data_IF_644931612718
#
_entry.id   IF_644931612718
#
_cell.length_a   1.000
_cell.length_b   1.000
_cell.length_c   1.000
_cell.angle_alpha   90.00
_cell.angle_beta   90.00
_cell.angle_gamma   90.00
#
_symmetry.space_group_name_H-M   'P 1'
#
loop_
_entity.id
_entity.type
_entity.pdbx_description
1 polymer ?
#
# COMPACT_ATOMS: atom_id res chain seq x y z
N UNK A 1 -9.41 -9.75 0.12
CA UNK A 1 -10.79 -8.06 0.51
C UNK A 1 -11.03 -8.32 2.09
N UNK A 2 -12.11 -9.31 2.19
CA UNK A 2 -12.79 -9.36 3.31
C UNK A 2 -11.42 -10.08 4.42
N UNK A 3 -10.68 -11.04 4.37
CA UNK A 3 -10.23 -11.79 5.05
C UNK A 3 -9.05 -10.48 5.36
N UNK A 4 -8.51 -9.88 4.43
CA UNK A 4 -7.65 -8.42 4.49
C UNK A 4 -8.19 -6.88 5.54
N UNK A 5 -9.51 -7.41 5.16
CA UNK A 5 -10.41 -6.62 6.46
C UNK A 5 -10.16 -6.98 7.99
N UNK A 6 -10.71 -8.49 7.89
CA UNK A 6 -10.33 -8.86 9.02
C UNK A 6 -9.69 -8.36 9.63
N UNK A 7 -8.14 -9.18 8.53
CA UNK A 7 -6.73 -8.97 9.61
C UNK A 7 -6.40 -7.32 9.92
N UNK A 8 -6.86 -6.23 9.41
CA UNK A 8 -6.81 -5.00 9.42
C UNK A 8 -7.52 -5.04 11.43
N UNK A 9 -9.41 -5.14 11.14
CA UNK A 9 -9.89 -5.25 12.52
C UNK A 9 -8.79 -5.91 13.68
N UNK A 10 -8.09 -7.10 13.73
CA UNK A 10 -7.63 -7.90 14.50
C UNK A 10 -6.34 -6.81 14.80
N UNK A 11 -5.48 -6.09 13.65
CA UNK A 11 -4.48 -5.61 14.51
C UNK A 11 -4.59 -4.10 14.91
N UNK A 12 -6.32 -3.70 14.45
CA UNK A 12 -6.27 -2.18 15.54
C UNK A 12 -6.83 -2.68 16.73
N UNK A 13 -7.38 -4.16 17.03
CA UNK A 13 -7.86 -4.64 18.38
C UNK A 13 -6.44 -4.91 19.15
N UNK A 14 -5.29 -5.01 18.47
CA UNK A 14 -4.00 -6.05 19.28
C UNK A 14 -3.72 -4.35 19.95
N UNK A 15 -3.78 -3.17 19.35
CA UNK A 15 -2.98 -2.09 19.43
C UNK A 15 -1.64 -1.82 19.65
N UNK A 16 -1.22 -2.66 18.69
CA UNK A 16 0.06 -2.94 18.41
C UNK A 16 0.41 -1.84 17.01
N UNK A 17 1.30 -0.68 16.74
CA UNK A 17 1.45 -0.18 16.02
C UNK A 17 1.87 -0.93 15.28
N UNK A 18 1.09 -0.99 13.58
CA UNK A 18 1.76 -1.13 12.44
C UNK A 18 1.46 -0.83 11.00
N UNK A 19 2.76 -0.68 10.53
CA UNK A 19 2.53 -0.22 9.12
C UNK A 19 2.03 -1.31 7.82
N UNK A 20 1.25 -1.12 7.02
CA UNK A 20 0.49 -1.49 6.17
C UNK A 20 1.46 -1.36 5.14
N UNK A 21 1.96 -2.07 3.95
CA UNK A 21 2.33 -1.98 2.56
C UNK A 21 1.76 -2.31 1.55
N UNK A 22 1.45 -1.62 0.44
CA UNK A 22 1.28 -2.15 -0.64
C UNK A 22 2.43 -2.56 -1.57
N UNK A 23 2.42 -3.65 -2.32
CA UNK A 23 3.46 -3.60 -3.08
C UNK A 23 3.33 -3.99 -4.71
N UNK A 24 4.07 -3.47 -5.76
CA UNK A 24 3.96 -3.52 -7.39
C UNK A 24 5.55 -3.26 -7.71
N UNK A 25 4.87 -4.13 -8.85
CA UNK A 25 6.21 -4.24 -9.92
C UNK A 25 7.12 -2.84 -9.71
N UNK A 26 6.80 -1.86 -9.53
CA UNK A 26 7.39 -0.74 -9.54
C UNK A 26 8.54 -0.32 -7.96
N UNK A 27 7.78 -1.03 -7.38
CA UNK A 27 8.27 -1.12 -5.67
C UNK A 27 9.08 -2.14 -5.52
N UNK A 28 8.94 -3.20 -5.92
CA UNK A 28 9.91 -4.61 -6.10
C UNK A 28 11.20 -4.40 -6.55
N UNK A 29 11.43 -3.52 -7.56
CA UNK A 29 12.80 -3.17 -8.55
C UNK A 29 13.47 -1.99 -7.42
N UNK A 30 12.73 -1.20 -6.80
CA UNK A 30 13.34 0.00 -6.04
C UNK A 30 13.94 -0.87 -4.75
N UNK A 31 13.28 -2.20 -4.46
CA UNK A 31 13.68 -2.91 -2.94
C UNK A 31 15.03 -3.82 -3.62
N UNK A 32 15.56 -4.02 -4.97
CA UNK A 32 16.47 -4.55 -5.29
C UNK A 32 17.70 -3.29 -4.94
N UNK A 33 17.59 -2.50 -5.11
CA UNK A 33 18.62 -1.41 -4.96
C UNK A 33 18.52 -0.66 -3.37
N UNK A 34 17.49 -0.24 -3.05
CA UNK A 34 17.10 0.22 -1.53
C UNK A 34 16.94 -1.01 -0.36
N UNK A 35 17.74 -0.86 0.33
CA UNK A 35 17.68 -2.09 1.49
C UNK A 35 17.00 -1.42 2.64
N UNK A 36 16.84 -0.11 2.81
CA UNK A 36 15.89 0.57 3.72
C UNK A 36 14.34 -0.02 3.67
N UNK A 37 14.64 0.49 2.60
CA UNK A 37 13.01 0.31 1.71
C UNK A 37 12.46 -1.57 2.29
N UNK A 38 13.60 -2.05 1.32
CA UNK A 38 13.40 -3.66 1.55
C UNK A 38 13.11 -4.01 2.90
N UNK A 39 14.08 -3.33 4.06
CA UNK A 39 13.15 -4.13 5.20
C UNK A 39 12.32 -3.55 5.97
N UNK A 40 12.00 -2.30 5.37
CA UNK A 40 10.72 -2.23 6.24
C UNK A 40 9.00 -3.35 5.44
N UNK A 41 9.78 -3.51 4.07
CA UNK A 41 8.74 -3.87 3.39
C UNK A 41 8.53 -5.16 4.06
N UNK A 42 9.41 -6.18 4.21
CA UNK A 42 9.77 -7.15 4.81
C UNK A 42 9.19 -7.21 6.19
N UNK A 43 9.41 -6.18 7.04
CA UNK A 43 8.80 -6.02 8.18
C UNK A 43 7.59 -6.25 8.97
N UNK A 44 6.68 -5.72 7.59
CA UNK A 44 5.21 -5.46 7.69
C UNK A 44 4.37 -6.58 7.50
N UNK A 45 3.53 -6.94 8.66
CA UNK A 45 3.23 -8.00 8.95
C UNK A 45 1.46 -8.12 7.92
N UNK A 46 1.48 -7.00 7.65
CA UNK A 46 0.13 -7.03 6.48
C UNK A 46 0.59 -5.95 4.91
N UNK A 47 1.04 -7.20 4.12
CA UNK A 47 1.73 -6.44 2.40
C UNK A 47 0.42 -6.97 1.60
N UNK A 48 0.04 -5.83 1.13
CA UNK A 48 -1.22 -6.36 -0.22
C UNK A 48 -0.65 -6.23 -1.61
N UNK A 49 -0.60 -6.90 -2.23
CA UNK A 49 -0.24 -6.90 -3.81
C UNK A 49 -1.04 -6.16 -4.32
N UNK A 50 -0.91 -5.05 -5.10
CA UNK A 50 -1.28 -4.37 -6.27
C UNK A 50 -0.81 -4.49 -7.77
N UNK A 51 -1.62 -4.84 -8.66
CA UNK A 51 -1.56 -4.87 -10.07
C UNK A 51 -1.30 -6.34 -10.56
N UNK A 52 -1.84 -6.37 -11.64
CA UNK A 52 -1.74 -7.27 -12.13
C UNK A 52 -0.25 -8.54 -12.64
N UNK A 53 0.48 -7.00 -12.56
CA UNK A 53 2.00 -7.86 -12.73
C UNK A 53 2.77 -8.91 -11.38
N UNK A 54 2.20 -8.60 -10.53
CA UNK A 54 2.41 -9.14 -8.83
C UNK A 54 1.67 -10.42 -8.83
N UNK A 55 0.67 -10.51 -9.59
CA UNK A 55 -0.72 -11.65 -9.78
C UNK A 55 0.40 -13.03 -10.77
N UNK A 56 0.61 -12.23 -12.20
CA UNK A 56 1.37 -12.77 -12.85
C UNK A 56 2.75 -13.47 -12.28
N UNK A 57 3.82 -13.00 -11.86
CA UNK A 57 4.99 -12.88 -11.07
C UNK A 57 4.48 -14.28 -10.07
N UNK A 58 3.48 -14.03 -9.07
CA UNK A 58 2.97 -15.21 -8.13
C UNK A 58 2.92 -16.35 -8.40
N UNK A 59 1.73 -16.33 -10.01
CA UNK A 59 1.34 -17.50 -11.06
C UNK A 59 2.62 -18.12 -11.31
N UNK A 60 3.62 -17.64 -11.98
CA UNK A 60 4.91 -17.95 -12.39
C UNK A 60 5.66 -18.75 -11.69
N UNK A 61 5.79 -18.43 -10.27
CA UNK A 61 6.38 -18.74 -8.51
C UNK A 61 5.47 -19.56 -8.48
N UNK A 62 4.59 -20.27 -9.16
CA UNK A 62 4.11 -21.35 -8.15
C UNK A 62 2.95 -21.25 -6.73
N UNK A 63 2.63 -19.66 -6.66
CA UNK A 63 2.34 -19.47 -5.70
C UNK A 63 0.83 -18.32 -5.72
N UNK A 64 -0.54 -18.58 -4.92
CA UNK A 64 -1.30 -18.84 -4.97
C UNK A 64 -1.30 -16.94 -4.08
N UNK A 65 -1.82 -16.30 -5.31
CA UNK A 65 -2.10 -14.87 -4.77
C UNK A 65 -3.74 -15.06 -4.83
N UNK A 66 -4.66 -14.62 -4.04
CA UNK A 66 -6.20 -15.36 -4.17
C UNK A 66 -6.64 -14.15 -4.73
N UNK A 67 -6.61 -12.91 -4.89
CA UNK A 67 -7.19 -11.55 -5.58
C UNK A 67 -6.10 -10.48 -5.51
N UNK A 68 -6.24 -9.42 -6.50
CA UNK A 68 -5.92 -8.21 -6.39
C UNK A 68 -6.83 -7.34 -5.56
N UNK A 69 -6.34 -6.67 -4.50
CA UNK A 69 -6.77 -5.85 -3.56
C UNK A 69 -5.83 -4.81 -3.75
N UNK A 70 -6.49 -3.65 -4.72
CA UNK A 70 -6.11 -2.09 -4.93
C UNK A 70 -5.96 -1.72 -3.44
N UNK A 71 -4.94 -0.81 -3.44
CA UNK A 71 -4.65 0.72 -2.40
C UNK A 71 -6.35 1.22 -1.63
N UNK A 72 -6.80 1.95 -3.00
CA UNK A 72 -7.71 2.46 -2.87
C UNK A 72 -9.32 1.60 -2.43
N UNK A 73 -9.32 0.57 -3.29
CA UNK A 73 -10.56 -0.44 -2.47
C UNK A 73 -10.71 -0.66 -1.14
N UNK A 74 -9.32 -1.30 -0.74
CA UNK A 74 -8.91 -1.49 0.77
C UNK A 74 -9.38 -0.25 1.69
N UNK A 75 -8.79 0.75 1.35
CA UNK A 75 -8.92 2.48 1.78
C UNK A 75 -10.65 2.31 2.21
N UNK A 76 -11.23 1.75 1.13
CA UNK A 76 -13.16 2.36 0.98
C UNK A 76 -13.47 1.29 1.68
N UNK A 77 -13.07 0.31 2.34
CA UNK A 77 -13.44 -0.89 3.13
C UNK A 77 -12.87 -0.96 4.93
N UNK A 78 -11.77 -0.35 5.02
CA UNK A 78 -11.11 0.00 6.11
C UNK A 78 -12.00 1.41 6.55
N UNK A 79 -12.37 2.38 5.78
CA UNK A 79 -13.24 3.72 6.77
C UNK A 79 -14.17 3.11 6.40
N UNK A 80 -15.25 2.16 5.58
CA UNK A 80 -16.87 1.70 6.42
C UNK A 80 -16.56 0.65 7.38
N UNK A 81 -15.31 -0.04 7.83
CA UNK A 81 -15.17 -0.64 9.27
C UNK A 81 -14.92 0.23 10.16
N UNK A 82 -14.54 1.62 9.59
CA UNK A 82 -13.92 2.52 10.95
C UNK A 82 -15.77 3.39 11.65
N UNK A 83 -16.98 3.77 10.23
CA UNK A 83 -18.23 4.11 10.46
C UNK A 83 -18.65 2.90 11.24
N UNK A 84 -18.23 1.10 11.20
CA UNK A 84 -19.32 0.22 11.58
C UNK A 84 -18.86 0.24 12.95
N UNK A 85 -17.69 0.43 13.03
CA UNK A 85 -16.69 0.37 14.76
C UNK A 85 -16.33 1.27 15.42
N UNK A 86 -17.05 2.54 15.14
CA UNK A 86 -16.43 3.84 15.65
C UNK A 86 -15.01 4.16 15.44
N UNK A 87 -14.12 3.59 14.97
CA UNK A 87 -12.41 4.12 15.18
C UNK A 87 -12.19 5.10 14.68
N UNK A 88 -11.22 5.67 15.28
CA UNK A 88 -10.91 7.13 15.25
C UNK A 88 -9.94 7.18 13.91
N UNK A 89 -10.22 7.97 12.51
CA UNK A 89 -9.58 7.95 11.94
C UNK A 89 -8.76 9.41 11.58
N UNK A 90 -7.69 9.67 11.21
CA UNK A 90 -6.90 10.26 10.85
C UNK A 90 -6.53 10.31 9.14
N UNK A 91 -6.19 11.65 8.19
CA UNK A 91 -6.26 11.60 7.55
C UNK A 91 -4.97 12.53 7.53
N UNK A 92 -3.84 11.99 6.70
CA UNK A 92 -2.38 12.83 6.50
C UNK A 92 -2.04 12.57 4.70
N UNK A 93 -1.70 13.80 4.32
CA UNK A 93 -1.24 13.54 3.34
C UNK A 93 -1.64 15.00 1.77
N UNK A 94 -1.15 14.14 0.78
CA UNK A 94 -1.47 15.39 -0.22
C UNK A 94 -1.71 16.59 0.01
N UNK A 95 -2.07 17.61 -1.00
CA UNK A 95 -2.33 18.96 -0.97
C UNK A 95 -3.92 19.62 0.20
N UNK A 96 -3.88 20.69 0.79
CA UNK A 96 -4.44 20.87 2.20
C UNK A 96 -5.89 20.93 1.31
N UNK A 97 -6.04 21.40 -0.01
CA UNK A 97 -7.56 21.42 -0.51
C UNK A 97 -8.24 20.14 -1.09
N UNK A 98 -7.13 19.04 -0.65
CA UNK A 98 -7.19 17.57 -1.05
C UNK A 98 -7.69 17.11 -0.34
N UNK A 99 -7.33 17.28 0.88
CA UNK A 99 -7.26 16.39 2.27
C UNK A 99 -8.49 16.76 2.74
N UNK A 100 -8.58 18.12 2.78
CA UNK A 100 -9.93 18.66 3.29
C UNK A 100 -11.17 18.27 2.46
N UNK A 101 -11.07 17.69 1.27
CA UNK A 101 -11.98 17.58 -0.22
C UNK A 101 -12.36 16.23 0.47
N UNK A 102 -11.42 15.49 0.92
CA UNK A 102 -11.37 13.25 1.34
C UNK A 102 -12.18 13.48 2.46
N UNK A 103 -11.87 14.59 3.85
CA UNK A 103 -12.48 14.63 4.94
C UNK A 103 -14.03 14.75 4.57
N UNK A 104 -14.47 15.49 3.60
CA UNK A 104 -15.94 16.16 3.97
C UNK A 104 -16.29 15.02 2.96
N UNK A 105 -15.72 14.26 1.89
CA UNK A 105 -16.32 13.19 1.66
C UNK A 105 -16.83 12.33 2.15
N UNK A 106 -16.06 11.69 3.05
CA UNK A 106 -15.78 10.82 4.01
C UNK A 106 -17.02 10.87 5.34
N UNK A 107 -16.72 12.19 5.96
CA UNK A 107 -17.94 12.68 6.41
C UNK A 107 -19.16 12.50 6.39
N UNK A 108 -19.16 12.88 4.78
CA UNK A 108 -20.96 12.63 4.19
C UNK A 108 -21.09 11.53 3.85
N UNK A 109 -20.56 10.42 3.60
CA UNK A 109 -20.57 8.97 3.12
C UNK A 109 -20.78 8.52 4.05
N UNK A 110 -19.88 8.05 5.34
CA UNK A 110 -20.13 7.20 6.33
C UNK A 110 -20.63 8.13 7.79
N UNK A 111 -21.76 8.51 8.30
CA UNK A 111 -22.34 9.43 9.07
C UNK A 111 -21.45 9.22 10.88
N UNK A 112 -20.98 7.69 11.07
CA UNK A 112 -20.54 7.25 12.15
C UNK A 112 -19.09 7.70 12.67
N UNK A 113 -18.34 7.59 10.95
CA UNK A 113 -17.14 8.24 11.13
C UNK A 113 -16.57 8.98 12.39
N UNK A 114 -15.32 8.64 13.20
CA UNK A 114 -14.93 9.21 14.05
C UNK A 114 -13.68 9.80 13.23
N UNK A 115 -13.38 10.96 12.87
CA UNK A 115 -12.68 11.84 12.04
C UNK A 115 -12.12 12.74 13.43
N UNK A 116 -10.68 12.24 13.57
CA UNK A 116 -10.09 12.63 14.84
C UNK A 116 -9.00 13.64 14.17
N UNK A 117 -8.61 14.08 13.34
CA UNK A 117 -7.90 14.92 12.57
C UNK A 117 -7.50 14.57 11.10
N UNK A 118 -6.81 15.83 10.42
CA UNK A 118 -6.57 15.47 9.38
C UNK A 118 -5.28 16.63 9.03
N UNK A 119 -4.29 16.43 8.26
CA UNK A 119 -3.08 17.09 8.00
C UNK A 119 -2.48 16.98 6.66
N UNK A 120 -2.12 18.19 5.77
CA UNK A 120 -1.83 17.85 4.09
C UNK A 120 -0.16 17.25 4.75
N UNK A 121 0.16 16.91 3.44
CA UNK A 121 1.83 16.10 2.97
C UNK A 121 2.90 17.48 2.47
N UNK A 122 2.67 18.44 2.73
CA UNK A 122 3.45 19.34 2.92
C UNK A 122 4.22 19.86 4.16
N UNK A 123 4.92 19.16 4.72
CA UNK A 123 5.80 19.62 5.73
C UNK A 123 7.42 19.12 5.55
N UNK A 124 7.99 20.64 6.63
CA UNK A 124 9.94 20.26 7.26
C UNK A 124 10.03 19.06 7.80
N UNK A 125 11.42 18.49 7.83
CA UNK A 125 11.87 17.68 8.43
C UNK A 125 11.04 17.92 9.88
N UNK A 126 11.74 18.95 10.42
CA UNK A 126 11.09 18.99 12.30
C UNK A 126 9.87 19.12 12.03
N UNK A 127 8.91 19.15 11.91
CA UNK A 127 7.53 19.34 11.75
C UNK A 127 7.51 17.55 12.06
N UNK A 128 8.01 16.57 11.41
CA UNK A 128 7.77 15.37 11.36
C UNK A 128 6.95 14.64 12.91
N UNK A 129 8.26 15.10 14.32
CA UNK A 129 7.77 14.89 14.96
C UNK A 129 6.27 15.13 15.61
N UNK A 130 6.02 16.50 15.53
CA UNK A 130 4.96 17.32 15.83
C UNK A 130 3.87 16.60 15.23
N UNK A 131 3.70 16.55 13.97
CA UNK A 131 2.67 15.57 13.78
C UNK A 131 2.28 14.38 13.71
N UNK A 132 3.45 13.71 14.23
CA UNK A 132 3.33 12.18 14.96
C UNK A 132 2.89 12.31 16.49
N UNK A 133 3.07 13.34 16.92
CA UNK A 133 2.49 13.26 18.69
C UNK A 133 1.19 13.98 18.20
N UNK A 134 0.77 14.71 17.34
CA UNK A 134 -0.63 15.41 17.01
C UNK A 134 -1.63 13.74 17.01
N UNK A 135 -1.12 12.84 15.87
CA UNK A 135 -1.86 12.08 15.59
C UNK A 135 -2.49 11.16 16.68
N UNK A 136 -1.43 10.67 17.34
CA UNK A 136 -1.20 10.40 18.82
C UNK A 136 -1.87 11.14 20.13
N UNK A 137 -2.03 12.11 20.00
CA UNK A 137 -2.91 13.30 21.13
C UNK A 137 -4.39 13.32 20.58
N UNK A 138 -4.54 12.77 19.23
CA UNK A 138 -5.64 12.61 18.74
C UNK A 138 -6.14 10.89 19.31
N UNK A 139 -5.39 10.03 19.63
CA UNK A 139 -5.45 9.10 19.80
C UNK A 139 -5.77 8.28 18.54
N UNK A 140 -5.38 8.14 17.14
CA UNK A 140 -5.78 7.67 15.73
C UNK A 140 -5.86 6.57 16.21
N UNK A 141 -7.00 5.51 15.66
CA UNK A 141 -6.84 4.09 15.68
C UNK A 141 -6.59 3.73 14.18
N UNK A 142 -6.89 4.63 13.11
CA UNK A 142 -6.32 4.30 11.96
C UNK A 142 -5.61 5.62 11.23
N UNK A 143 -4.96 5.70 10.58
CA UNK A 143 -3.75 6.82 9.65
C UNK A 143 -3.47 6.78 8.26
N UNK A 144 -4.65 7.49 7.92
CA UNK A 144 -3.90 6.96 5.93
C UNK A 144 -3.16 8.24 5.27
N UNK A 145 -2.22 7.84 4.85
CA UNK A 145 -0.98 8.28 4.71
C UNK A 145 -0.92 8.52 2.88
N UNK A 146 -1.21 10.06 2.33
CA UNK A 146 -1.11 10.21 1.40
C UNK A 146 -0.29 11.14 0.21
N UNK A 147 1.22 10.68 0.84
CA UNK A 147 2.26 11.02 -0.09
C UNK A 147 3.22 10.18 -1.27
N UNK A 148 4.08 10.51 -1.70
CA UNK A 148 5.09 9.77 -2.76
C UNK A 148 5.50 8.15 -1.73
N UNK A 149 5.60 7.25 -2.75
CA UNK A 149 6.72 6.67 -2.44
C UNK A 149 8.35 6.99 -3.17
N UNK A 150 9.26 6.66 -2.23
CA UNK A 150 9.15 5.96 -1.07
C UNK A 150 8.90 6.81 0.41
N UNK A 151 9.05 8.20 0.21
CA UNK A 151 8.96 8.83 1.05
C UNK A 151 7.85 8.48 2.31
N UNK A 152 6.69 8.31 1.85
CA UNK A 152 5.32 7.92 3.14
C UNK A 152 6.20 6.24 3.85
N UNK A 153 6.82 5.50 3.61
CA UNK A 153 7.60 3.98 3.76
C UNK A 153 8.52 4.21 4.97
N UNK A 154 9.26 5.56 4.81
CA UNK A 154 10.52 6.11 5.55
C UNK A 154 9.53 6.73 6.47
N UNK A 155 9.01 7.70 6.62
CA UNK A 155 8.00 8.69 7.37
C UNK A 155 7.38 7.63 8.43
N UNK A 156 6.50 6.76 7.78
CA UNK A 156 5.57 6.01 8.78
C UNK A 156 6.21 4.76 9.86
N UNK A 157 7.77 4.34 8.69
CA UNK A 157 8.69 3.75 9.74
C UNK A 157 9.42 4.39 10.97
N UNK A 158 9.91 5.45 10.76
CA UNK A 158 10.48 6.39 11.40
C UNK A 158 8.95 7.10 12.60
N UNK A 159 8.51 7.04 12.17
CA UNK A 159 7.36 7.56 13.21
C UNK A 159 6.29 6.94 14.03
N UNK A 160 6.10 5.61 13.47
CA UNK A 160 4.88 4.53 13.60
C UNK A 160 4.91 4.34 15.10
N UNK A 161 5.90 3.98 16.18
CA UNK A 161 5.84 4.16 17.56
C UNK A 161 5.65 5.56 18.14
N UNK A 162 6.24 6.64 17.65
CA UNK A 162 5.40 8.00 17.62
C UNK A 162 4.11 8.42 17.58
N UNK A 163 3.48 7.68 16.83
CA UNK A 163 2.44 8.08 16.27
C UNK A 163 1.21 7.34 16.95
N UNK A 164 2.09 6.15 17.24
CA UNK A 164 1.07 4.87 18.62
C UNK A 164 -0.04 4.53 17.65
N UNK A 165 -0.30 4.62 16.52
CA UNK A 165 -1.96 4.42 15.72
C UNK A 165 -1.50 2.78 15.61
N UNK A 166 -2.88 2.14 16.07
CA UNK A 166 -2.34 0.75 15.86
C UNK A 166 -2.42 0.18 14.08
N UNK A 167 -3.00 1.32 13.18
CA UNK A 167 -2.74 0.92 12.34
C UNK A 167 -2.83 2.06 11.06
N UNK A 168 -1.58 1.73 10.27
CA UNK A 168 -0.89 3.11 9.68
C UNK A 168 -0.61 2.58 8.11
N UNK A 169 -1.32 3.26 7.38
CA UNK A 169 -1.79 2.70 5.81
C UNK A 169 -1.31 3.63 4.79
N UNK A 170 -0.40 3.41 3.71
CA UNK A 170 0.00 4.41 2.81
C UNK A 170 -1.18 4.11 1.38
N UNK A 171 -1.70 5.57 1.38
CA UNK A 171 -2.66 5.30 0.66
C UNK A 171 -2.21 6.29 -1.04
N UNK A 172 -1.11 6.85 -1.34
CA UNK A 172 -1.03 7.70 -1.98
C UNK A 172 -1.78 8.52 -2.55
N UNK A 173 -1.60 8.54 -3.98
CA UNK A 173 -2.96 8.94 -4.69
C UNK A 173 -4.07 9.17 -4.58
N UNK A 174 -4.77 8.28 -3.86
CA UNK A 174 -6.35 7.50 -3.55
C UNK A 174 -6.86 9.28 -3.25
N UNK A 175 -6.18 10.19 -2.43
CA UNK A 175 -6.37 11.43 -2.19
C UNK A 175 -7.11 11.92 -3.43
N UNK A 176 -6.02 12.46 -4.06
CA UNK A 176 -6.65 13.04 -5.63
C UNK A 176 -7.62 12.35 -6.21
N UNK A 177 -7.83 10.83 -5.92
CA UNK A 177 -9.14 10.31 -7.07
C UNK A 177 -10.56 10.27 -6.23
N UNK A 178 -10.36 10.69 -4.87
CA UNK A 178 -11.42 11.02 -3.76
C UNK A 178 -11.84 12.53 -3.91
N UNK A 179 -10.80 13.07 -3.67
CA UNK A 179 -11.11 14.81 -4.35
C UNK A 179 -11.18 15.26 -5.83
N UNK A 180 -11.49 14.47 -6.82
CA UNK A 180 -11.55 14.60 -8.27
C UNK A 180 -10.75 15.22 -8.67
N UNK A 181 -9.84 15.12 -8.18
CA UNK A 181 -8.52 16.03 -9.04
C UNK A 181 -7.94 14.46 -10.23
N UNK A 182 -7.51 13.63 -9.61
CA UNK A 182 -7.44 12.29 -10.91
C UNK A 182 -8.31 11.72 -10.98
N UNK A 183 -9.06 11.21 -12.12
CA UNK A 183 -9.73 10.71 -12.58
C UNK A 183 -9.68 9.13 -12.36
N UNK A 184 -10.42 7.73 -11.95
CA UNK A 184 -9.85 6.64 -12.16
C UNK A 184 -10.54 6.16 -12.84
N UNK A 185 -9.72 5.06 -13.40
CA UNK A 185 -9.64 4.32 -15.14
C UNK A 185 -11.56 3.44 -14.58
N UNK A 186 -12.24 3.64 -15.74
CA UNK A 186 -13.51 3.08 -16.11
C UNK A 186 -13.53 1.70 -15.66
N UNK A 187 -15.04 1.40 -14.69
CA UNK A 187 -15.11 0.23 -14.20
C UNK A 187 -14.80 -1.13 -15.11
N UNK A 188 -15.11 -1.31 -16.05
CA UNK A 188 -15.08 -2.34 -17.28
C UNK A 188 -13.29 -2.09 -17.75
N UNK A 189 -12.48 -1.26 -17.47
CA UNK A 189 -10.68 -1.34 -17.98
C UNK A 189 -10.49 -1.90 -16.54
N UNK A 190 -10.70 -1.39 -15.44
CA UNK A 190 -9.91 -2.04 -14.37
C UNK A 190 -10.86 -3.37 -13.99
N UNK A 191 -11.65 -4.16 -14.34
CA UNK A 191 -12.12 -5.42 -14.15
C UNK A 191 -11.14 -6.13 -15.48
N UNK A 192 -10.86 -5.43 -16.97
CA UNK A 192 -10.07 -6.17 -17.87
C UNK A 192 -8.34 -6.18 -17.11
N UNK A 193 -7.94 -5.19 -16.27
CA UNK A 193 -6.53 -4.88 -15.68
C UNK A 193 -5.97 -3.92 -16.65
N UNK A 194 -6.54 -3.47 -17.30
CA UNK A 194 -6.26 -2.47 -18.25
C UNK A 194 -6.48 -0.92 -17.59
N UNK A 195 -6.14 -0.61 -16.57
CA UNK A 195 -6.42 0.90 -15.61
C UNK A 195 -4.87 1.31 -16.07
N UNK A 196 -3.87 0.01 -16.05
CA UNK A 196 -2.57 0.59 -16.70
C UNK A 196 -1.93 1.71 -17.91
N UNK A 197 -3.34 0.95 -18.93
CA UNK A 197 -3.37 1.50 -20.18
C UNK A 197 -4.20 3.12 -20.22
N UNK A 198 -5.03 2.86 -19.48
CA UNK A 198 -5.74 4.41 -18.68
C UNK A 198 -4.25 5.67 -18.13
N UNK A 199 -3.82 5.41 -17.45
CA UNK A 199 -2.62 6.26 -16.66
C UNK A 199 -1.90 6.57 -18.17
N UNK A 200 -1.48 5.29 -18.80
CA UNK A 200 -0.72 5.80 -19.77
C UNK A 200 -1.36 6.93 -20.48
N UNK A 201 -2.17 6.94 -21.36
CA UNK A 201 -3.35 7.83 -21.73
C UNK A 201 -2.65 9.17 -20.82
N UNK A 202 -3.29 9.38 -19.94
CA UNK A 202 -2.98 10.52 -19.16
C UNK A 202 -1.68 11.37 -18.66
N UNK A 203 -0.57 10.42 -18.87
CA UNK A 203 0.44 10.53 -18.48
C UNK A 203 1.53 9.81 -19.13
N UNK A 204 1.98 9.70 -20.51
CA UNK A 204 2.66 9.00 -21.24
C UNK A 204 3.80 8.58 -21.17
N UNK A 205 4.49 10.20 -21.25
CA UNK A 205 5.83 10.13 -21.14
C UNK A 205 6.77 9.54 -19.67
N UNK A 206 5.43 9.71 -18.34
CA UNK A 206 6.23 8.94 -17.06
C UNK A 206 6.09 7.36 -17.21
N UNK A 207 5.01 7.39 -17.74
CA UNK A 207 4.38 5.78 -17.98
C UNK A 207 4.90 4.99 -18.54
N UNK A 208 5.83 5.09 -19.72
CA UNK A 208 6.30 4.65 -20.82
C UNK A 208 7.97 4.53 -20.23
N UNK A 209 8.57 5.28 -19.59
CA UNK A 209 9.73 4.79 -18.44
C UNK A 209 9.25 3.48 -17.40
N UNK A 210 8.31 4.20 -16.39
CA UNK A 210 7.85 3.13 -15.61
C UNK A 210 7.35 1.56 -16.61
N UNK A 211 6.67 1.47 -17.21
CA UNK A 211 5.94 0.14 -18.04
C UNK A 211 7.74 -0.29 -18.74
N UNK A 212 7.90 0.00 -19.50
CA UNK A 212 8.90 -0.65 -20.41
C UNK A 212 10.30 -1.18 -19.56
N UNK A 213 10.64 -0.04 -19.11
CA UNK A 213 12.14 -0.24 -18.04
C UNK A 213 11.88 -1.03 -17.42
N UNK A 214 10.93 -0.58 -16.20
CA UNK A 214 10.56 -0.94 -14.84
C UNK A 214 10.08 -2.74 -14.68
N UNK A 215 8.63 -2.60 -16.10
CA UNK A 215 8.48 -3.86 -16.01
C UNK A 215 9.43 -5.03 -16.77
N UNK A 216 10.18 -5.04 -17.57
CA UNK A 216 11.22 -5.70 -17.90
C UNK A 216 12.31 -5.76 -17.15
N UNK A 217 12.72 -4.86 -15.70
CA UNK A 217 13.52 -5.14 -14.71
C UNK A 217 13.08 -6.09 -13.77
N UNK A 218 11.89 -6.25 -13.66
CA UNK A 218 10.83 -7.04 -12.86
C UNK A 218 11.01 -8.30 -13.47
N UNK A 219 10.29 -8.30 -14.67
CA UNK A 219 10.17 -9.82 -14.97
C UNK A 219 11.58 -10.89 -15.19
N UNK A 220 12.71 -9.79 -14.83
CA UNK A 220 13.93 -10.19 -15.41
C UNK A 220 14.10 -11.09 -13.26
N UNK A 221 13.72 -9.73 -12.14
CA UNK A 221 14.03 -10.45 -11.01
C UNK A 221 13.25 -11.82 -10.90
N UNK A 222 11.75 -12.12 -11.75
CA UNK A 222 10.92 -12.93 -11.29
C UNK A 222 11.26 -14.61 -12.23
N UNK A 223 11.85 -14.08 -13.14
CA UNK A 223 12.75 -15.46 -14.05
C UNK A 223 13.89 -15.54 -13.30
N UNK A 224 14.80 -14.82 -12.44
CA UNK A 224 16.47 -14.97 -11.63
C UNK A 224 15.32 -16.18 -10.30
N UNK A 225 14.27 -15.69 -9.71
CA UNK A 225 13.41 -15.79 -8.47
C UNK A 225 13.14 -17.49 -8.82
N UNK A 226 12.71 -17.94 -10.07
CA UNK A 226 12.02 -18.85 -10.44
C UNK A 226 13.33 -19.52 -11.18
N UNK A 227 14.29 -19.30 -10.97
CA UNK A 227 15.43 -20.38 -11.35
C UNK A 227 16.29 -20.66 -10.08
N UNK A 228 16.57 -19.91 -9.08
CA UNK A 228 16.65 -20.34 -8.16
C UNK A 228 16.05 -21.03 -6.93
N UNK A 229 14.33 -21.14 -7.04
CA UNK A 229 13.48 -21.99 -6.51
C UNK A 229 13.68 -23.12 -7.44
N UNK A 230 13.34 -23.61 -8.78
CA UNK A 230 14.12 -24.43 -9.39
C UNK A 230 15.20 -25.13 -9.12
N UNK A 231 16.23 -24.50 -9.24
CA UNK A 231 17.50 -24.98 -8.76
C UNK A 231 17.85 -25.53 -7.33
N UNK A 232 17.15 -24.89 -6.04
CA UNK A 232 17.08 -25.66 -4.64
C UNK A 232 16.09 -26.86 -4.97
N UNK A 233 15.21 -27.12 -5.87
CA UNK A 233 14.59 -28.26 -5.68
C UNK A 233 15.51 -29.47 -6.08
N UNK A 234 16.13 -29.30 -7.11
CA UNK A 234 16.77 -30.32 -8.02
C UNK A 234 18.16 -30.80 -6.97
N UNK A 235 18.43 -29.79 -5.92
CA UNK A 235 19.34 -30.30 -4.96
C UNK A 235 18.75 -30.91 -3.79
N UNK A 236 17.60 -31.08 -3.90
CA UNK A 236 17.31 -31.63 -2.86
C UNK A 236 16.50 -33.13 -2.87
N UNK A 237 16.27 -33.59 -3.75
CA UNK A 237 16.12 -34.61 -5.16
C UNK A 237 17.11 -35.40 -5.17
N UNK A 238 18.99 -34.94 -5.82
CA UNK A 238 19.67 -35.25 -6.04
C UNK A 238 20.45 -36.12 -4.81
N UNK A 239 19.91 -35.50 -3.32
CA UNK A 239 20.24 -36.02 -2.15
C UNK A 239 19.36 -36.86 -0.92
N UNK A 240 18.35 -37.32 -1.71
CA UNK A 240 17.21 -38.28 -1.41
C UNK A 240 17.15 -39.57 -2.59
N UNK A 241 18.21 -39.86 -3.82
CA UNK A 241 18.24 -40.45 -4.76
C UNK A 241 19.83 -41.87 -4.72
N UNK A 242 20.48 -41.27 -2.91
CA UNK A 242 21.66 -41.62 -3.33
C UNK A 242 21.69 -42.89 -1.81
N UNK A 243 20.52 -43.60 -1.63
CA UNK A 243 20.42 -44.53 -0.74
C UNK A 243 19.44 -45.22 -0.87
N UNK A 244 19.95 -46.27 -2.14
CA UNK A 244 18.81 -47.34 -2.46
C UNK A 244 19.78 -47.95 -3.03
#
# INVERSE_FOLDING_TARGET
>A
MQETVAKVDEIIQAKIPVQHVVINANKINLMQTDEKLRSIVNSSPLINADGASILLAAKMLGKKVPERVTGIDLMEEVLKLANEKAYRVFFFGATEEVVRKVVFTYSRKYPNIQIVGHENGYFDAESSADIAKEIRDNQADIVLVAFSSPKKEFWIHEQLENMNAPFVMGVGGSFDVVAGKTKRAPVWMQKLGCEWFYRFIQEPRRMFQRYIGGNLQFLGHVLNAKKKAGMSHAHLDDRTGRQS
#
